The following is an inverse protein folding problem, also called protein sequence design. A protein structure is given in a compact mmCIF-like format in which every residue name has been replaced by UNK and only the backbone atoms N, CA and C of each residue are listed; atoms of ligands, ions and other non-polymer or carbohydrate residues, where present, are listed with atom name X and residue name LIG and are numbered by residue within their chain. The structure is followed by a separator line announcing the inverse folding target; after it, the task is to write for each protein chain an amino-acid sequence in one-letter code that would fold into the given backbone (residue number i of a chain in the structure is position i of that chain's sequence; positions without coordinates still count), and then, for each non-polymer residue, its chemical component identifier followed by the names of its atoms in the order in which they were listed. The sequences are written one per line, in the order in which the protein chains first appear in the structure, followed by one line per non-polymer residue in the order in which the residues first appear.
data_IF_037877419247
#
_entry.id   IF_037877419247
#
_cell.length_a   1.000
_cell.length_b   1.000
_cell.length_c   1.000
_cell.angle_alpha   90.00
_cell.angle_beta   90.00
_cell.angle_gamma   90.00
#
_symmetry.space_group_name_H-M   'P 1'
#
loop_
_entity.id
_entity.type
_entity.pdbx_description
1 polymer ?
#
# COMPACT_ATOMS: atom_id res chain seq x y z
N UNK A 1 -18.09 8.10 -7.19
CA UNK A 1 -18.15 9.17 -6.29
C UNK A 1 -19.46 9.93 -6.25
N UNK A 2 -20.58 9.66 -5.49
CA UNK A 2 -21.70 10.63 -5.36
C UNK A 2 -21.35 12.40 -4.72
N UNK A 3 -21.31 13.43 -5.43
CA UNK A 3 -21.62 14.83 -4.48
C UNK A 3 -23.77 14.56 -4.45
N UNK A 4 -23.46 14.84 -3.06
CA UNK A 4 -24.72 15.13 -2.61
C UNK A 4 -25.07 16.27 -2.19
N UNK A 5 -26.39 17.35 -2.66
CA UNK A 5 -26.48 18.65 -1.80
C UNK A 5 -28.06 18.44 -1.21
N UNK A 6 -28.22 18.61 0.06
CA UNK A 6 -29.57 18.45 1.13
C UNK A 6 -30.03 17.40 0.10
N UNK A 7 -29.59 16.03 0.06
CA UNK A 7 -29.72 14.66 -0.29
C UNK A 7 -30.05 14.47 -1.31
N UNK A 8 -30.19 15.24 -2.13
CA UNK A 8 -30.13 15.26 -3.55
C UNK A 8 -28.79 15.04 -4.05
N UNK A 9 -28.71 13.41 -5.25
CA UNK A 9 -27.75 13.36 -5.65
C UNK A 9 -27.08 14.31 -6.90
N UNK A 10 -26.29 15.08 -7.10
CA UNK A 10 -25.46 15.56 -8.30
C UNK A 10 -25.33 14.83 -9.41
N UNK A 11 -26.23 14.49 -10.08
CA UNK A 11 -25.91 13.58 -11.30
C UNK A 11 -25.52 14.70 -12.60
N UNK A 12 -25.26 13.68 -13.57
CA UNK A 12 -24.72 14.53 -14.86
C UNK A 12 -24.04 15.54 -15.09
N UNK A 13 -22.78 15.05 -15.75
CA UNK A 13 -22.01 16.41 -16.44
C UNK A 13 -22.64 17.66 -17.42
N UNK A 14 -24.05 17.84 -17.36
CA UNK A 14 -24.98 18.76 -18.10
C UNK A 14 -25.34 19.70 -17.41
N UNK A 15 -25.60 19.69 -15.83
CA UNK A 15 -25.95 20.63 -14.99
C UNK A 15 -25.05 21.64 -14.23
N UNK A 16 -25.49 22.82 -14.27
CA UNK A 16 -24.97 24.13 -13.48
C UNK A 16 -24.66 24.17 -11.71
N UNK A 17 -23.75 23.94 -11.17
CA UNK A 17 -24.61 24.45 -10.00
C UNK A 17 -25.46 24.78 -9.29
N UNK A 18 -26.06 26.79 -10.00
CA UNK A 18 -26.52 27.40 -10.05
C UNK A 18 -28.15 26.32 -10.12
N UNK A 19 -28.58 25.00 -10.59
CA UNK A 19 -29.50 24.51 -10.83
C UNK A 19 -30.23 24.04 -9.63
N UNK A 20 -29.28 23.74 -8.55
CA UNK A 20 -29.33 22.60 -7.45
C UNK A 20 -29.16 23.67 -6.24
N UNK A 21 -29.48 24.91 -6.61
CA UNK A 21 -29.21 26.03 -6.17
C UNK A 21 -27.98 26.10 -5.03
N UNK A 22 -27.14 25.34 -5.17
CA UNK A 22 -26.01 25.97 -4.82
C UNK A 22 -25.28 27.47 -4.75
N UNK A 23 -24.88 28.14 -3.93
CA UNK A 23 -24.51 29.15 -3.64
C UNK A 23 -23.22 29.53 -3.16
N UNK A 24 -22.86 30.88 -2.96
CA UNK A 24 -21.43 30.83 -2.58
C UNK A 24 -21.34 30.22 -0.87
N UNK A 25 -20.11 29.19 -0.43
CA UNK A 25 -20.27 28.93 0.66
C UNK A 25 -21.24 27.73 0.92
N UNK A 26 -21.64 27.48 0.11
CA UNK A 26 -22.45 25.87 0.59
C UNK A 26 -21.46 24.70 0.35
N UNK A 27 -21.97 24.32 1.40
CA UNK A 27 -21.58 22.72 1.69
C UNK A 27 -21.95 21.57 0.85
N UNK A 28 -21.68 20.82 0.32
CA UNK A 28 -21.57 19.52 -0.35
C UNK A 28 -20.89 18.20 0.59
N UNK A 29 -21.83 17.49 0.69
CA UNK A 29 -21.70 15.99 1.31
C UNK A 29 -21.54 15.12 0.15
N UNK A 30 -20.47 14.51 0.64
CA UNK A 30 -19.74 13.15 -0.49
C UNK A 30 -20.04 11.84 0.04
N UNK A 31 -21.59 10.97 -0.52
CA UNK A 31 -21.72 10.00 -0.16
C UNK A 31 -20.74 8.56 -0.87
N UNK A 32 -20.16 7.77 -0.22
CA UNK A 32 -19.03 6.65 -1.10
C UNK A 32 -19.91 5.48 -0.87
N UNK A 33 -21.39 5.08 -1.21
CA UNK A 33 -21.72 3.54 -1.96
C UNK A 33 -21.19 2.74 -2.76
N UNK A 34 -20.29 2.01 -1.64
CA UNK A 34 -21.03 0.30 -2.21
C UNK A 34 -19.46 0.54 -3.50
N UNK A 35 -18.67 1.46 -4.01
CA UNK A 35 -17.60 1.15 -4.59
C UNK A 35 -16.58 0.15 -4.39
N UNK A 36 -16.57 -1.20 -5.16
CA UNK A 36 -15.38 -1.84 -4.74
C UNK A 36 -13.76 -1.23 -4.87
N UNK A 37 -13.28 -1.31 -3.96
CA UNK A 37 -11.86 -0.45 -3.21
C UNK A 37 -11.28 -0.20 -4.80
N UNK A 38 -11.24 -0.39 -5.87
CA UNK A 38 -10.49 -0.60 -6.90
C UNK A 38 -10.70 1.07 -7.72
N UNK A 39 -11.22 1.93 -7.69
CA UNK A 39 -11.96 2.69 -8.66
C UNK A 39 -11.67 4.26 -7.45
N UNK A 40 -10.92 4.19 -6.16
CA UNK A 40 -10.74 5.26 -5.47
C UNK A 40 -9.31 5.63 -5.72
N UNK A 41 -8.74 5.98 -6.06
CA UNK A 41 -7.04 6.52 -5.84
C UNK A 41 -7.19 8.07 -5.45
N UNK A 42 -8.32 7.70 -4.01
CA UNK A 42 -8.34 9.14 -3.64
C UNK A 42 -8.25 8.89 -1.75
N UNK A 43 -8.04 8.01 -1.18
CA UNK A 43 -7.83 7.90 0.62
C UNK A 43 -6.98 7.45 1.20
N UNK A 44 -5.99 7.06 0.50
CA UNK A 44 -4.86 6.07 0.89
C UNK A 44 -4.92 4.60 1.18
N UNK A 45 -3.42 4.13 1.06
CA UNK A 45 -3.69 2.89 1.59
C UNK A 45 -3.00 2.65 3.19
N UNK A 46 -4.38 1.31 3.64
CA UNK A 46 -3.84 1.00 4.73
C UNK A 46 -2.30 0.32 4.45
N UNK A 47 -1.34 0.07 5.11
CA UNK A 47 0.31 -0.86 4.84
C UNK A 47 1.03 0.09 6.19
N UNK A 48 1.94 -1.03 6.41
CA UNK A 48 2.93 -1.34 7.50
C UNK A 48 3.63 0.30 7.55
N UNK A 49 3.68 0.91 8.69
CA UNK A 49 4.91 1.90 9.10
C UNK A 49 6.34 1.59 8.85
N UNK A 50 6.41 1.72 7.72
CA UNK A 50 7.84 1.58 7.25
C UNK A 50 8.64 2.56 7.82
N UNK A 51 8.09 3.91 8.12
CA UNK A 51 8.97 4.93 8.61
C UNK A 51 9.78 4.65 10.12
N UNK A 52 8.85 3.72 10.77
CA UNK A 52 9.56 3.32 12.11
C UNK A 52 10.68 1.89 12.03
N UNK A 53 11.94 2.44 11.88
CA UNK A 53 12.71 1.73 12.25
C UNK A 53 12.90 0.41 13.26
N UNK A 54 12.37 1.05 13.96
CA UNK A 54 12.34 -0.44 15.31
C UNK A 54 11.54 -1.54 15.20
N UNK A 55 10.69 -1.58 14.50
CA UNK A 55 10.18 -2.74 13.56
C UNK A 55 10.71 -3.54 12.50
N UNK A 56 11.44 -2.94 12.24
CA UNK A 56 12.32 -3.56 10.98
C UNK A 56 13.00 -5.04 12.09
N UNK A 57 12.66 -5.97 11.74
CA UNK A 57 13.38 -7.60 11.96
C UNK A 57 14.37 -8.34 10.94
N UNK A 58 15.07 -9.26 11.40
CA UNK A 58 15.91 -9.82 10.44
C UNK A 58 15.46 -11.02 10.81
N UNK A 59 14.92 -12.05 10.32
CA UNK A 59 14.30 -13.20 9.77
C UNK A 59 15.53 -14.58 8.89
N UNK A 60 16.02 -15.28 9.81
CA UNK A 60 16.76 -16.49 9.13
C UNK A 60 15.89 -17.51 7.96
N UNK A 61 16.74 -17.59 6.92
CA UNK A 61 15.71 -18.25 6.02
C UNK A 61 15.57 -20.21 6.18
N UNK A 62 14.25 -20.38 5.48
CA UNK A 62 14.20 -21.67 6.19
C UNK A 62 14.44 -22.54 4.67
N UNK A 63 14.76 -23.48 5.04
CA UNK A 63 14.78 -24.61 3.71
C UNK A 63 13.29 -24.98 3.24
N UNK A 64 12.29 -25.22 4.01
CA UNK A 64 10.77 -26.11 4.18
C UNK A 64 10.10 -25.08 4.00
N UNK A 65 10.78 -23.61 3.47
CA UNK A 65 9.46 -22.58 3.21
C UNK A 65 7.91 -22.88 2.73
N UNK A 66 6.95 -23.05 2.71
CA UNK A 66 6.30 -22.73 1.67
C UNK A 66 6.39 -22.41 0.19
N UNK A 67 5.70 -22.84 -0.92
CA UNK A 67 5.91 -22.15 -1.86
C UNK A 67 5.28 -20.92 -2.25
N UNK A 68 4.30 -20.12 -1.67
CA UNK A 68 3.94 -18.76 -1.49
C UNK A 68 4.78 -18.28 -0.67
N UNK A 69 5.75 -18.65 0.34
CA UNK A 69 7.02 -17.83 1.09
C UNK A 69 7.98 -18.11 0.58
N UNK A 70 8.45 -18.27 -1.03
CA UNK A 70 9.49 -18.31 -1.38
C UNK A 70 9.82 -16.53 -2.24
N UNK A 71 10.76 -16.24 -2.01
CA UNK A 71 11.47 -14.92 -2.31
C UNK A 71 12.25 -14.79 -3.18
N UNK A 72 12.90 -13.55 -4.20
CA UNK A 72 13.81 -13.31 -4.68
C UNK A 72 14.51 -11.91 -4.26
N UNK A 73 15.70 -11.68 -4.08
CA UNK A 73 16.47 -10.64 -3.97
C UNK A 73 16.12 -9.45 -4.43
N UNK A 74 16.17 -8.30 -3.50
CA UNK A 74 15.78 -7.08 -2.92
C UNK A 74 14.42 -7.10 -2.45
N UNK A 75 13.19 -5.97 -3.11
CA UNK A 75 11.90 -5.83 -2.42
C UNK A 75 11.03 -6.78 -2.56
N UNK A 76 10.69 -6.92 -1.54
CA UNK A 76 9.21 -7.86 -1.66
C UNK A 76 8.10 -7.15 -1.00
N UNK A 77 6.76 -7.55 -1.10
CA UNK A 77 5.79 -6.99 -0.85
C UNK A 77 4.79 -8.44 -0.25
N UNK A 78 4.46 -8.37 0.82
CA UNK A 78 3.44 -9.36 1.66
C UNK A 78 2.34 -9.06 1.93
N UNK A 79 0.95 -9.78 1.11
CA UNK A 79 -0.69 -9.37 1.36
C UNK A 79 -1.05 -10.41 1.82
N UNK A 80 -1.89 -10.81 1.84
CA UNK A 80 -3.28 -11.79 1.98
C UNK A 80 -3.41 -12.54 0.54
N UNK A 81 -3.75 -13.86 0.22
CA UNK A 81 -4.75 -14.31 -0.57
C UNK A 81 -5.77 -14.67 -0.07
N UNK A 82 -6.79 -14.30 -1.01
CA UNK A 82 -8.28 -14.62 -0.71
C UNK A 82 -9.10 -15.14 -1.33
N UNK A 83 -8.18 -16.07 -2.49
CA UNK A 83 -9.10 -16.96 -3.41
C UNK A 83 -9.19 -18.09 -3.09
N UNK A 84 -10.00 -18.82 -2.28
CA UNK A 84 -11.06 -19.71 -1.46
C UNK A 84 -10.28 -21.54 -2.62
N UNK A 85 -10.06 -21.54 -4.00
CA UNK A 85 -9.47 -22.38 -3.98
C UNK A 85 -8.14 -22.24 -4.22
N UNK A 86 -7.39 -21.66 -3.98
CA UNK A 86 -5.90 -21.61 -3.87
C UNK A 86 -5.58 -22.51 -2.67
N UNK A 87 -4.22 -22.90 -2.66
CA UNK A 87 -3.20 -23.71 -1.42
C UNK A 87 -2.84 -22.92 -0.69
N UNK A 88 -2.75 -20.86 -1.02
CA UNK A 88 -2.42 -20.13 -0.43
C UNK A 88 -3.75 -19.40 0.29
N UNK A 89 -5.09 -19.63 0.52
CA UNK A 89 -5.68 -19.44 0.81
C UNK A 89 -5.65 -18.92 2.24
N UNK A 90 -5.92 -17.44 2.60
CA UNK A 90 -5.95 -17.31 3.96
C UNK A 90 -4.66 -16.92 4.75
N UNK A 91 -3.74 -17.31 3.54
CA UNK A 91 -2.51 -17.13 4.00
C UNK A 91 -1.27 -15.56 3.87
N UNK A 92 -0.92 -15.74 4.50
CA UNK A 92 0.86 -14.04 4.14
C UNK A 92 1.08 -14.76 2.97
N UNK A 93 0.71 -14.42 1.67
CA UNK A 93 2.15 -14.75 0.36
C UNK A 93 3.12 -13.60 0.28
N UNK A 94 4.21 -13.93 -0.19
CA UNK A 94 5.36 -13.38 -1.11
C UNK A 94 5.14 -13.10 -2.15
N UNK A 95 4.73 -11.27 -2.57
CA UNK A 95 5.13 -10.94 -3.68
C UNK A 95 6.93 -10.33 -4.26
N UNK A 96 7.65 -11.05 -4.90
CA UNK A 96 9.19 -10.74 -5.47
C UNK A 96 8.56 -9.64 -6.06
N UNK A 97 8.86 -8.53 -5.93
CA UNK A 97 9.35 -7.43 -6.96
C UNK A 97 10.19 -6.91 -7.59
N UNK A 98 11.55 -7.39 -6.55
CA UNK A 98 12.68 -7.28 -7.07
C UNK A 98 13.84 -5.73 -6.81
N UNK A 99 14.87 -5.71 -7.40
CA UNK A 99 15.61 -4.76 -7.49
C UNK A 99 14.70 -3.41 -8.54
N UNK A 100 13.62 -2.99 -7.69
CA UNK A 100 12.92 -1.56 -8.70
C UNK A 100 12.87 -0.32 -7.75
N UNK A 101 12.71 0.66 -8.03
CA UNK A 101 11.82 1.55 -7.44
C UNK A 101 9.81 1.41 -7.90
N UNK A 102 9.04 1.34 -6.93
CA UNK A 102 8.14 0.58 -7.09
C UNK A 102 6.90 1.94 -5.90
N UNK A 103 6.06 2.32 -6.73
CA UNK A 103 4.98 3.23 -5.76
C UNK A 103 3.99 1.93 -5.51
N UNK A 104 3.64 1.85 -3.93
CA UNK A 104 2.97 1.19 -3.73
C UNK A 104 0.93 0.56 -3.74
N UNK A 105 1.06 2.38 -4.09
CA UNK A 105 -0.60 2.94 -4.79
C UNK A 105 -0.26 2.92 -5.95
N UNK A 106 0.13 3.17 -6.74
CA UNK A 106 0.21 2.83 -8.11
C UNK A 106 0.56 2.29 -9.14
N UNK A 107 1.28 1.23 -8.74
CA UNK A 107 2.30 0.19 -9.14
C UNK A 107 1.47 -1.31 -9.01
N UNK A 108 0.75 -1.02 -7.77
CA UNK A 108 -0.11 -2.41 -7.78
C UNK A 108 -1.32 -2.73 -7.85
N UNK A 109 -1.36 -3.67 -9.09
CA UNK A 109 -2.35 -4.16 -9.55
C UNK A 109 -2.20 -5.28 -10.16
N UNK A 110 -3.30 -6.50 -10.73
CA UNK A 110 -3.85 -7.83 -11.41
C UNK A 110 -2.67 -7.94 -11.62
N UNK A 111 -1.75 -7.80 -11.98
CA UNK A 111 -0.24 -8.16 -13.30
C UNK A 111 0.92 -8.09 -11.93
N UNK A 112 1.43 -7.09 -11.14
CA UNK A 112 2.14 -7.06 -9.99
C UNK A 112 2.11 -7.47 -8.93
N UNK A 113 0.85 -7.42 -8.56
CA UNK A 113 0.67 -7.94 -7.12
C UNK A 113 -0.37 -9.05 -6.89
N UNK A 114 0.45 -9.94 -7.14
CA UNK A 114 -0.22 -11.48 -7.75
C UNK A 114 0.32 -12.41 -6.43
N UNK A 115 -0.59 -13.44 -6.13
CA UNK A 115 -0.02 -14.48 -5.14
C UNK A 115 0.62 -15.22 -6.37
N UNK A 116 1.57 -15.47 -5.57
CA UNK A 116 2.94 -16.48 -6.46
C UNK A 116 1.57 -17.83 -6.90
N UNK A 117 1.17 -18.55 -6.37
CA UNK A 117 0.53 -19.75 -6.36
C UNK A 117 -0.73 -19.50 -7.49
N UNK A 118 -1.99 -18.70 -7.22
CA UNK A 118 -2.95 -18.58 -8.51
C UNK A 118 -2.81 -17.79 -9.08
N UNK A 119 -2.16 -16.46 -9.15
CA UNK A 119 -1.73 -15.46 -9.97
C UNK A 119 -3.13 -14.41 -9.47
N UNK A 120 -4.15 -14.61 -8.61
CA UNK A 120 -4.73 -13.55 -8.60
C UNK A 120 -4.50 -12.70 -7.75
N UNK A 121 -5.14 -11.27 -8.07
CA UNK A 121 -4.50 -9.74 -7.23
C UNK A 121 -4.71 -10.16 -5.42
N UNK A 122 -3.37 -9.62 -5.20
CA UNK A 122 -3.24 -9.97 -3.73
C UNK A 122 -3.11 -7.87 -3.53
N UNK A 123 -3.74 -7.72 -2.32
CA UNK A 123 -3.90 -6.60 -1.79
C UNK A 123 -2.45 -6.09 -0.44
N UNK A 124 -1.53 -5.27 -1.24
CA UNK A 124 0.03 -5.37 -0.74
C UNK A 124 -0.44 -5.11 1.14
N UNK A 125 -0.22 -5.28 2.03
CA UNK A 125 0.06 -4.88 3.32
C UNK A 125 1.48 -4.63 4.29
N UNK A 126 1.55 -4.66 3.68
CA UNK A 126 4.00 -4.96 4.42
C UNK A 126 4.64 -5.29 3.33
N UNK A 127 5.76 -5.40 3.85
CA UNK A 127 7.29 -5.70 3.03
C UNK A 127 7.84 -5.74 3.39
N UNK A 128 9.01 -6.25 3.15
CA UNK A 128 10.22 -7.31 3.39
C UNK A 128 11.27 -6.29 2.38
N UNK A 129 12.64 -6.90 2.91
CA UNK A 129 13.88 -6.76 1.70
C UNK A 129 14.55 -7.93 2.06
N UNK A 130 15.69 -8.08 1.34
CA UNK A 130 16.93 -8.96 1.35
C UNK A 130 17.81 -9.01 0.43
N UNK A 131 19.06 -9.02 0.47
CA UNK A 131 20.36 -8.75 -0.06
C UNK A 131 20.15 -7.95 -1.18
N UNK A 132 19.89 -6.48 -0.80
CA UNK A 132 19.72 -5.02 -1.60
C UNK A 132 19.90 -4.04 -0.22
N UNK A 133 20.64 -2.68 -0.92
CA UNK A 133 19.87 -1.40 -0.65
C UNK A 133 18.90 -1.11 -0.96
N UNK A 134 18.27 -0.16 0.55
CA UNK A 134 16.71 -0.06 0.10
C UNK A 134 16.42 1.52 0.95
N UNK A 135 15.50 2.25 0.15
CA UNK A 135 14.79 3.21 0.93
C UNK A 135 13.05 3.61 0.67
N UNK A 136 12.87 4.03 1.55
CA UNK A 136 11.33 5.30 1.15
C UNK A 136 11.26 6.35 1.01
N UNK A 137 10.48 6.55 0.06
CA UNK A 137 9.65 8.25 0.42
C UNK A 137 8.11 8.31 0.22
N UNK A 138 7.55 8.85 1.13
CA UNK A 138 6.12 8.72 1.61
C UNK A 138 5.59 10.07 1.95
N UNK A 139 4.40 10.05 2.06
CA UNK A 139 2.94 10.73 2.54
C UNK A 139 2.06 9.63 3.11
N UNK A 140 2.28 10.44 4.67
CA UNK A 140 1.31 9.43 5.44
C UNK A 140 0.23 10.23 6.06
N UNK A 141 -1.32 9.70 6.24
CA UNK A 141 -1.88 10.35 7.58
C UNK A 141 -1.60 9.97 9.05
N UNK A 142 -1.23 10.73 9.86
CA UNK A 142 -1.54 10.78 11.08
C UNK A 142 -2.72 10.51 11.49
N UNK A 143 -2.79 9.29 12.90
CA UNK A 143 -4.18 9.22 13.50
C UNK A 143 -5.14 10.30 14.15
N UNK A 144 -4.38 11.10 14.44
CA UNK A 144 -4.97 12.28 14.93
C UNK A 144 -4.71 13.79 14.10
N UNK A 145 -4.94 13.71 12.84
CA UNK A 145 -4.37 14.98 12.14
C UNK A 145 -6.10 15.58 11.85
N UNK A 146 -6.56 15.85 12.81
CA UNK A 146 -8.28 16.56 12.53
C UNK A 146 -7.87 17.71 11.45
N UNK A 147 -7.97 17.22 10.23
CA UNK A 147 -8.21 18.31 9.42
C UNK A 147 -6.68 18.58 8.29
N UNK A 148 -5.85 17.85 9.42
CA UNK A 148 -4.02 18.18 8.62
C UNK A 148 -4.00 17.50 7.88
N UNK A 149 -2.96 18.18 6.46
CA UNK A 149 -2.15 17.64 5.60
C UNK A 149 -1.55 16.35 5.91
N UNK A 150 -1.53 15.51 4.91
CA UNK A 150 -0.42 14.29 4.83
C UNK A 150 1.14 14.79 4.68
N UNK A 151 1.87 13.69 6.34
CA UNK A 151 3.03 14.53 6.29
C UNK A 151 4.12 13.69 5.55
N UNK A 152 5.01 14.31 4.45
CA UNK A 152 5.61 13.89 3.59
C UNK A 152 7.33 13.17 4.75
N UNK A 153 7.50 12.02 4.58
CA UNK A 153 8.38 11.49 5.12
C UNK A 153 9.50 10.30 4.24
N UNK A 154 10.60 10.19 4.82
CA UNK A 154 11.90 9.42 3.33
C UNK A 154 13.02 8.82 4.29
N UNK A 155 13.50 7.68 4.40
CA UNK A 155 14.90 7.40 4.84
C UNK A 155 15.90 7.77 3.87
N UNK A 156 17.31 7.33 4.36
CA UNK A 156 18.26 7.12 3.72
C UNK A 156 18.51 6.00 3.34
N UNK A 157 19.17 5.45 2.37
CA UNK A 157 19.42 4.34 2.01
C UNK A 157 20.07 3.20 3.11
N UNK A 158 19.64 2.41 3.50
CA UNK A 158 19.72 1.20 4.36
C UNK A 158 20.35 -0.53 3.68
N UNK A 159 21.30 -0.51 4.03
CA UNK A 159 21.61 -2.68 3.55
C UNK A 159 21.27 -3.21 4.30
N UNK A 160 20.46 -4.12 3.64
CA UNK A 160 19.97 -5.59 4.14
C UNK A 160 20.87 -6.72 3.90
N UNK A 161 21.18 -7.64 4.76
CA UNK A 161 21.94 -8.92 4.24
C UNK A 161 21.41 -10.20 4.07
N UNK A 162 21.60 -11.22 4.05
CA UNK A 162 21.19 -12.23 3.29
C UNK A 162 20.35 -13.09 4.26
N UNK A 163 19.60 -12.29 4.66
CA UNK A 163 18.14 -12.59 5.61
C UNK A 163 16.82 -11.75 4.84
N UNK A 164 15.66 -12.39 5.54
CA UNK A 164 14.53 -11.56 5.20
C UNK A 164 14.51 -10.47 6.34
N UNK A 165 14.32 -9.45 6.02
CA UNK A 165 14.46 -7.91 7.15
C UNK A 165 13.04 -7.91 6.49
N UNK A 166 12.23 -7.95 7.51
CA UNK A 166 10.40 -7.69 7.54
C UNK A 166 10.10 -6.67 8.58
N UNK A 167 8.83 -5.80 8.59
CA UNK A 167 8.42 -5.25 9.61
C UNK A 167 7.40 -5.58 10.40
N UNK A 168 7.76 -6.09 11.49
CA UNK A 168 6.80 -6.79 12.65
C UNK A 168 6.21 -5.70 13.19
N UNK A 169 4.82 -6.19 13.04
CA UNK A 169 3.25 -5.37 13.25
C UNK A 169 3.03 -4.86 14.72
N UNK A 170 3.32 -5.36 15.35
CA UNK A 170 3.18 -5.23 17.05
C UNK A 170 4.18 -4.16 17.15
N UNK A 171 4.87 -3.71 16.71
CA UNK A 171 6.27 -2.36 16.66
C UNK A 171 5.84 -1.58 15.84
N UNK A 172 6.09 -1.87 14.38
CA UNK A 172 5.54 -0.58 13.60
C UNK A 172 4.57 -0.07 13.39
N UNK A 173 2.77 -1.23 14.12
CA UNK A 173 1.79 -0.73 13.33
C UNK A 173 1.90 -0.20 12.27
N UNK A 174 0.81 -0.03 11.79
CA UNK A 174 0.17 0.28 10.15
C UNK A 174 -0.46 1.87 10.39
N UNK A 175 0.30 2.56 9.28
CA UNK A 175 -0.56 4.19 8.66
C UNK A 175 -1.31 4.31 7.30
N UNK A 176 -2.28 4.89 7.36
CA UNK A 176 -2.65 5.59 5.78
C UNK A 176 -1.67 6.00 5.29
N UNK A 177 -0.92 5.69 3.97
CA UNK A 177 -0.11 5.85 3.10
C UNK A 177 -0.86 6.56 2.21
N UNK A 178 -0.73 7.90 1.56
CA UNK A 178 -1.14 8.64 0.75
C UNK A 178 -0.12 8.54 -0.93
N UNK A 179 1.27 8.00 -0.53
CA UNK A 179 2.25 7.88 -1.82
C UNK A 179 2.65 7.22 -0.14
N UNK A 180 3.44 5.98 -1.12
CA UNK A 180 4.63 5.55 -0.31
C UNK A 180 5.39 4.75 -1.90
N UNK A 181 6.63 5.22 -2.05
CA UNK A 181 7.82 4.50 -3.08
C UNK A 181 8.95 4.05 -2.21
N UNK A 182 8.43 2.61 -2.50
CA UNK A 182 9.62 2.00 -1.89
C UNK A 182 10.72 1.40 -3.35
N UNK A 183 12.01 1.61 -3.16
CA UNK A 183 13.75 1.73 -3.43
C UNK A 183 14.14 0.52 -3.07
N UNK A 184 14.29 -0.64 -4.15
CA UNK A 184 15.56 -1.42 -3.84
C UNK A 184 16.37 -1.34 -5.20
N UNK A 185 17.72 -1.56 -4.84
CA UNK A 185 18.94 -1.96 -5.52
C UNK A 185 19.71 -2.85 -5.32
N UNK A 186 20.52 -3.33 -6.45
CA UNK A 186 21.84 -4.35 -5.78
C UNK A 186 22.80 -4.18 -5.34
N UNK A 187 23.60 -2.75 -5.54
CA UNK A 187 24.17 -1.36 -4.95
C UNK A 187 23.85 0.15 -4.52
N UNK A 188 24.78 0.24 -3.64
CA UNK A 188 24.25 1.44 -2.78
C UNK A 188 24.34 2.55 -4.26
N UNK A 189 23.43 3.77 -4.55
CA UNK A 189 23.48 4.63 -5.48
C UNK A 189 24.78 5.68 -4.74
N UNK A 190 25.34 6.05 -5.81
CA UNK A 190 26.48 6.97 -5.82
C UNK A 190 25.97 8.25 -5.55
#
# INVERSE_FOLDING_TARGET
MLFTFDKDVLDEDEQTLSSYGIEEESRLEVEYSNMKIRDIGSLGLRFMDVSNSQGLKRREWSRTAPRWRRTRCGLCLEGKCTNSRCEAYNQIVIIPIGYKKFDVLLDSDDTTTVCPICKNYVQPSSCAFNNCWWRFEGRKLEANSNGRPPKKCSSEWTQVDDAYHYFEELKSGTVTWMQLILEAVKNKPV
#
